data_IF_292292101822
#
_entry.id   IF_292292101822
#
_cell.length_a   1.000
_cell.length_b   1.000
_cell.length_c   1.000
_cell.angle_alpha   90.00
_cell.angle_beta   90.00
_cell.angle_gamma   90.00
#
_symmetry.space_group_name_H-M   'P 1'
#
loop_
_entity.id
_entity.type
_entity.pdbx_description
1 polymer ?
#
# COMPACT_ATOMS: atom_id res chain seq x y z
N UNK A 1 3.14 -25.70 -14.88
CA UNK A 1 2.72 -25.26 -13.47
C UNK A 1 1.08 -24.50 -13.96
N UNK A 2 0.62 -25.04 -13.22
CA UNK A 2 -1.03 -25.32 -13.59
C UNK A 2 -1.35 -23.95 -12.70
N UNK A 3 -2.65 -23.66 -12.91
CA UNK A 3 -3.18 -22.68 -11.47
C UNK A 3 -4.49 -23.08 -10.50
N UNK A 4 -4.50 -24.48 -10.71
CA UNK A 4 -4.76 -25.33 -9.74
C UNK A 4 -4.07 -26.04 -8.90
N UNK A 5 -2.83 -26.14 -9.13
CA UNK A 5 -1.78 -26.38 -8.54
C UNK A 5 -1.20 -24.94 -7.29
N UNK A 6 -1.41 -24.39 -8.25
CA UNK A 6 -1.17 -22.79 -7.22
C UNK A 6 -2.09 -22.61 -6.16
N UNK A 7 -3.36 -22.88 -6.32
CA UNK A 7 -4.37 -23.10 -5.20
C UNK A 7 -4.15 -23.88 -4.31
N UNK A 8 -3.83 -25.08 -4.71
CA UNK A 8 -3.53 -26.39 -3.60
C UNK A 8 -1.86 -25.68 -2.92
N UNK A 9 -1.33 -25.17 -3.51
CA UNK A 9 -0.07 -24.64 -2.95
C UNK A 9 -0.41 -23.24 -1.71
N UNK A 10 -1.63 -22.33 -2.44
CA UNK A 10 -1.55 -21.35 -1.32
C UNK A 10 -2.39 -22.21 -0.05
N UNK A 11 -3.55 -23.49 -0.57
CA UNK A 11 -4.17 -23.74 0.77
C UNK A 11 -3.09 -24.42 1.39
N UNK A 12 -2.21 -25.02 1.35
CA UNK A 12 -1.19 -25.66 2.06
C UNK A 12 -0.21 -24.47 2.70
N UNK A 13 -0.31 -23.67 2.28
CA UNK A 13 1.13 -22.08 3.02
C UNK A 13 -0.41 -21.60 3.81
N UNK A 14 -1.18 -21.57 3.72
CA UNK A 14 -2.28 -21.23 4.49
C UNK A 14 -2.28 -21.43 5.68
N UNK A 15 -2.63 -23.08 5.61
CA UNK A 15 -3.20 -24.17 6.34
C UNK A 15 -1.99 -24.77 7.93
N UNK A 16 -0.44 -24.52 6.97
CA UNK A 16 0.39 -25.35 7.42
C UNK A 16 0.46 -26.55 7.82
N UNK A 17 -0.30 -27.11 7.37
CA UNK A 17 -0.86 -28.39 7.59
C UNK A 17 -1.45 -28.78 5.96
N UNK A 18 -0.39 -30.16 5.84
CA UNK A 18 -1.23 -30.98 4.43
C UNK A 18 -2.49 -31.24 4.35
N UNK A 19 -3.04 -31.85 5.68
CA UNK A 19 -4.60 -32.93 5.80
C UNK A 19 -4.95 -32.00 5.93
N UNK A 20 -5.35 -30.91 6.56
CA UNK A 20 -6.30 -30.07 6.80
C UNK A 20 -6.16 -29.34 5.12
N UNK A 21 -5.22 -29.03 4.78
CA UNK A 21 -5.65 -28.20 3.04
C UNK A 21 -5.82 -29.12 2.14
N UNK A 22 -6.16 -30.36 2.26
CA UNK A 22 -6.68 -31.21 1.69
C UNK A 22 -8.16 -31.31 2.02
N UNK A 23 -8.20 -31.68 3.34
CA UNK A 23 -9.65 -31.25 3.66
C UNK A 23 -10.58 -30.47 3.21
N UNK A 24 -10.17 -28.97 3.19
CA UNK A 24 -10.73 -27.83 2.61
C UNK A 24 -10.55 -28.00 0.65
N UNK A 25 -9.79 -28.48 0.31
CA UNK A 25 -9.89 -28.65 -0.95
C UNK A 25 -11.02 -29.78 -1.23
N UNK A 26 -11.40 -29.95 -0.69
CA UNK A 26 -12.23 -32.04 -1.01
C UNK A 26 -11.24 -32.35 -2.15
N UNK A 27 -9.97 -33.25 -1.46
CA UNK A 27 -8.96 -33.79 -2.23
C UNK A 27 -8.57 -34.86 -0.84
N UNK A 28 -7.83 -36.11 -1.41
CA UNK A 28 -7.25 -36.82 -0.38
C UNK A 28 -5.31 -36.09 -0.02
N UNK A 29 -5.13 -36.67 1.08
CA UNK A 29 -3.70 -36.09 1.02
C UNK A 29 -2.43 -36.42 0.88
N UNK A 30 -2.68 -37.78 -0.22
CA UNK A 30 -2.26 -38.22 -1.03
C UNK A 30 -1.67 -37.77 -2.01
N UNK A 31 -2.66 -37.32 -2.63
CA UNK A 31 -2.85 -36.74 -4.24
C UNK A 31 -2.30 -35.50 -4.14
N UNK A 32 -2.99 -34.33 -3.03
CA UNK A 32 -2.02 -33.21 -2.64
C UNK A 32 -0.72 -32.93 -2.87
N UNK A 33 -0.23 -33.73 -1.69
CA UNK A 33 1.13 -34.10 -1.53
C UNK A 33 2.06 -34.24 -2.82
N UNK A 34 1.35 -35.36 -3.42
CA UNK A 34 1.95 -35.60 -4.54
C UNK A 34 2.03 -34.21 -6.08
N UNK A 35 0.40 -34.03 -6.10
CA UNK A 35 0.78 -32.77 -6.82
C UNK A 35 1.68 -31.46 -6.24
N UNK A 36 2.22 -31.09 -4.67
CA UNK A 36 3.06 -30.09 -4.65
C UNK A 36 4.57 -30.72 -4.80
N UNK A 37 4.72 -31.95 -4.63
CA UNK A 37 5.92 -32.66 -4.65
C UNK A 37 6.62 -32.28 -6.26
N UNK A 38 5.39 -32.42 -7.13
CA UNK A 38 5.25 -32.32 -9.02
C UNK A 38 5.57 -31.04 -9.29
N UNK A 39 4.97 -30.19 -8.15
CA UNK A 39 5.21 -28.29 -8.26
C UNK A 39 6.77 -28.31 -7.96
N UNK A 40 7.27 -28.85 -7.01
CA UNK A 40 9.22 -28.73 -6.82
C UNK A 40 9.49 -28.98 -7.76
N UNK A 41 9.56 -30.36 -8.43
CA UNK A 41 10.31 -30.90 -9.29
C UNK A 41 10.24 -30.08 -10.67
N UNK A 42 9.13 -29.52 -11.28
CA UNK A 42 8.51 -28.67 -12.44
C UNK A 42 9.35 -27.29 -11.98
N UNK A 43 9.70 -26.81 -10.89
CA UNK A 43 10.00 -25.58 -10.70
C UNK A 43 11.73 -25.78 -9.90
N UNK A 44 12.04 -27.52 -9.82
CA UNK A 44 13.44 -27.56 -9.78
C UNK A 44 13.90 -26.77 -8.43
N UNK A 45 13.15 -26.29 -7.21
CA UNK A 45 13.50 -25.79 -6.07
C UNK A 45 12.44 -26.39 -5.01
N UNK A 46 12.60 -26.78 -3.71
CA UNK A 46 11.92 -27.20 -2.54
C UNK A 46 11.28 -25.77 -2.53
N UNK A 47 9.69 -25.50 -1.99
CA UNK A 47 9.14 -24.75 -1.34
C UNK A 47 8.15 -25.40 0.05
N UNK A 48 8.77 -25.89 0.44
CA UNK A 48 8.02 -26.94 1.77
C UNK A 48 9.38 -26.92 2.50
N UNK A 49 9.54 -26.74 3.82
CA UNK A 49 10.45 -27.54 4.65
C UNK A 49 9.14 -28.33 5.53
N UNK A 50 9.89 -30.09 5.55
CA UNK A 50 8.71 -30.40 6.60
C UNK A 50 9.15 -30.48 7.89
N UNK A 51 8.45 -29.87 8.79
CA UNK A 51 8.54 -29.97 10.05
C UNK A 51 7.90 -31.70 11.02
N UNK A 52 8.27 -31.83 11.93
CA UNK A 52 7.79 -33.16 12.54
C UNK A 52 6.12 -32.68 12.49
N UNK A 53 5.73 -31.16 13.23
CA UNK A 53 4.42 -31.17 13.49
C UNK A 53 3.79 -30.17 12.16
N UNK A 54 4.66 -29.29 11.54
CA UNK A 54 3.84 -28.21 10.55
C UNK A 54 4.86 -28.05 9.50
N UNK A 55 4.35 -27.59 8.43
CA UNK A 55 4.58 -27.18 7.01
C UNK A 55 5.35 -25.89 6.54
N UNK A 56 6.21 -25.41 6.40
CA UNK A 56 6.44 -24.13 6.52
C UNK A 56 7.59 -23.84 5.16
N UNK A 57 6.91 -22.29 4.67
CA UNK A 57 7.63 -22.17 3.21
C UNK A 57 8.69 -22.21 3.23
N UNK A 58 10.05 -22.40 2.38
CA UNK A 58 11.25 -21.67 2.26
C UNK A 58 11.00 -20.66 1.87
N UNK A 59 12.16 -19.85 1.48
CA UNK A 59 12.66 -18.65 0.89
C UNK A 59 11.87 -18.54 -0.20
N UNK A 60 12.64 -19.78 -1.35
CA UNK A 60 11.34 -19.74 -2.48
C UNK A 60 9.92 -19.84 -2.47
N UNK A 61 9.63 -20.63 -1.30
CA UNK A 61 8.21 -20.93 -1.49
C UNK A 61 7.68 -19.57 -0.76
N UNK A 62 8.26 -18.94 -0.19
CA UNK A 62 7.69 -17.10 0.14
C UNK A 62 7.38 -16.68 -0.53
N UNK A 63 8.55 -16.56 -1.95
CA UNK A 63 8.58 -16.05 -2.99
C UNK A 63 7.19 -16.59 -4.37
N UNK A 64 7.41 -17.97 -4.16
CA UNK A 64 6.24 -18.32 -4.97
C UNK A 64 4.86 -17.75 -4.82
N UNK A 65 4.70 -18.24 -3.15
CA UNK A 65 3.44 -17.82 -2.54
C UNK A 65 2.85 -16.56 -3.01
N UNK A 66 3.50 -15.57 -2.75
CA UNK A 66 3.64 -14.29 -2.98
C UNK A 66 2.72 -13.60 -4.77
N UNK A 67 3.84 -14.47 -6.14
CA UNK A 67 3.24 -14.39 -7.16
C UNK A 67 2.06 -15.45 -7.31
N UNK A 68 2.02 -16.44 -6.51
CA UNK A 68 0.38 -17.18 -6.92
C UNK A 68 0.05 -16.70 -6.19
N UNK A 69 -0.75 -15.93 -5.05
CA UNK A 69 -1.71 -15.16 -4.89
C UNK A 69 -1.77 -14.39 -5.81
N UNK A 70 -1.39 -13.40 -7.21
CA UNK A 70 -1.07 -12.37 -8.07
C UNK A 70 -1.52 -12.91 -9.00
N UNK A 71 -0.96 -14.52 -9.30
CA UNK A 71 -1.27 -14.91 -10.56
C UNK A 71 -3.36 -15.51 -10.40
N UNK A 72 -3.29 -15.82 -9.50
CA UNK A 72 -4.78 -16.54 -8.67
C UNK A 72 -5.82 -15.71 -8.99
N UNK A 73 -5.61 -14.37 -8.36
CA UNK A 73 -6.53 -12.97 -8.21
C UNK A 73 -6.57 -13.15 -9.44
N UNK A 74 -5.46 -12.41 -10.56
CA UNK A 74 -5.93 -12.08 -12.00
C UNK A 74 -6.70 -13.23 -12.52
N UNK A 75 -6.11 -14.41 -12.75
CA UNK A 75 -7.30 -15.45 -13.11
C UNK A 75 -9.01 -15.51 -12.94
N UNK A 76 -8.90 -15.28 -11.45
CA UNK A 76 -10.27 -15.33 -10.99
C UNK A 76 -11.26 -14.29 -11.57
N UNK A 77 -10.45 -13.02 -11.33
CA UNK A 77 -10.64 -11.82 -11.71
C UNK A 77 -11.27 -12.06 -13.83
N UNK A 78 -10.30 -12.67 -14.13
CA UNK A 78 -10.26 -12.29 -15.26
C UNK A 78 -11.79 -13.37 -15.79
N UNK A 79 -11.89 -14.80 -15.08
CA UNK A 79 -13.09 -15.32 -15.09
C UNK A 79 -14.38 -14.99 -14.82
N UNK A 80 -14.39 -13.87 -14.16
CA UNK A 80 -15.49 -13.21 -13.18
C UNK A 80 -16.12 -12.29 -14.82
N UNK A 81 -14.52 -11.86 -15.15
CA UNK A 81 -15.32 -10.59 -16.04
C UNK A 81 -15.88 -11.47 -17.16
N UNK A 82 -15.00 -12.36 -18.07
CA UNK A 82 -15.84 -13.18 -18.84
C UNK A 82 -17.36 -13.94 -18.83
N UNK A 83 -17.23 -14.21 -17.47
CA UNK A 83 -19.08 -14.84 -17.29
C UNK A 83 -20.16 -14.49 -17.01
N UNK A 84 -19.80 -12.69 -16.66
CA UNK A 84 -20.67 -11.42 -15.93
C UNK A 84 -20.81 -10.93 -17.47
N UNK A 85 -21.67 -11.66 -18.47
CA UNK A 85 -22.09 -10.56 -19.56
C UNK A 85 -23.76 -10.29 -19.71
N UNK A 86 -24.58 -10.62 -18.46
CA UNK A 86 -25.70 -10.62 -18.20
C UNK A 86 -26.02 -9.09 -17.81
N UNK A 87 -26.87 -8.60 -18.29
CA UNK A 87 -28.01 -7.05 -18.42
C UNK A 87 -27.78 -6.38 -16.98
N UNK A 88 -27.25 -6.67 -15.84
CA UNK A 88 -27.04 -6.44 -14.56
C UNK A 88 -25.54 -5.89 -14.29
N UNK A 89 -25.28 -4.75 -14.61
CA UNK A 89 -24.45 -4.15 -13.95
C UNK A 89 -23.57 -4.56 -12.76
N UNK A 90 -22.36 -5.35 -12.43
CA UNK A 90 -22.28 -6.13 -11.27
C UNK A 90 -20.43 -6.18 -11.36
N UNK A 91 -20.01 -6.90 -10.32
CA UNK A 91 -18.58 -6.68 -10.42
C UNK A 91 -18.19 -6.28 -8.93
N UNK A 92 -16.67 -6.67 -9.35
CA UNK A 92 -15.70 -5.70 -8.39
C UNK A 92 -14.76 -4.52 -8.88
N UNK A 93 -15.13 -3.11 -8.08
CA UNK A 93 -14.23 -2.07 -8.69
C UNK A 93 -13.07 -2.27 -7.72
N UNK A 94 -12.02 -2.80 -8.22
CA UNK A 94 -10.37 -2.43 -7.24
C UNK A 94 -9.82 -1.03 -7.64
N UNK A 95 -9.54 -0.22 -6.48
CA UNK A 95 -9.14 1.01 -6.51
C UNK A 95 -7.84 0.79 -5.46
N UNK A 96 -6.58 1.06 -6.27
CA UNK A 96 -5.28 1.45 -4.92
C UNK A 96 -5.43 2.80 -5.01
N UNK A 97 -4.78 3.18 -3.71
CA UNK A 97 -4.55 4.27 -3.33
C UNK A 97 -3.43 4.50 -2.40
N UNK A 98 -3.15 5.93 -1.99
CA UNK A 98 -2.48 6.51 -0.22
C UNK A 98 -4.11 6.65 0.31
N UNK A 99 -3.03 7.12 1.39
CA UNK A 99 -4.04 7.82 2.50
C UNK A 99 -3.59 9.60 2.10
N UNK A 100 -4.27 9.51 1.31
CA UNK A 100 -5.00 11.04 1.01
C UNK A 100 -6.16 12.04 0.98
N UNK A 101 -6.51 12.97 1.29
CA UNK A 101 -7.42 13.72 1.36
C UNK A 101 -8.47 13.52 0.38
N UNK A 102 -7.96 13.46 -0.78
CA UNK A 102 -8.57 13.38 -2.03
C UNK A 102 -9.03 11.94 -2.37
N UNK A 103 -8.95 10.71 -1.58
CA UNK A 103 -10.18 9.74 -1.18
C UNK A 103 -11.16 9.82 -0.73
N UNK A 104 -11.46 11.18 -0.17
CA UNK A 104 -13.22 11.70 -0.39
C UNK A 104 -13.90 11.53 -1.36
N UNK A 105 -13.04 11.62 -2.68
CA UNK A 105 -13.94 11.65 -4.05
C UNK A 105 -13.79 10.43 -4.37
N UNK A 106 -13.24 9.70 -4.43
CA UNK A 106 -12.94 7.99 -4.35
C UNK A 106 -14.83 7.46 -3.74
N UNK A 107 -14.64 8.22 -2.51
CA UNK A 107 -15.85 7.28 -1.77
C UNK A 107 -17.09 8.35 -2.07
N UNK A 108 -17.03 9.38 -2.69
CA UNK A 108 -17.95 10.06 -2.83
C UNK A 108 -18.94 9.32 -4.21
N UNK A 109 -17.76 9.04 -5.48
CA UNK A 109 -17.96 8.81 -6.35
C UNK A 109 -18.59 6.95 -5.64
N UNK A 110 -18.02 6.43 -5.52
CA UNK A 110 -18.48 5.16 -4.81
C UNK A 110 -19.46 5.29 -4.40
N UNK A 111 -20.06 5.90 -3.62
CA UNK A 111 -21.45 6.09 -3.11
C UNK A 111 -22.61 6.60 -3.89
N UNK A 112 -22.83 7.08 -5.04
CA UNK A 112 -23.31 7.81 -6.27
C UNK A 112 -23.25 6.62 -7.03
N UNK A 113 -22.57 5.61 -7.79
CA UNK A 113 -22.13 4.83 -8.43
C UNK A 113 -22.74 3.46 -7.76
N UNK A 114 -22.67 3.51 -6.27
CA UNK A 114 -23.97 2.13 -5.93
C UNK A 114 -25.32 2.46 -5.60
N UNK A 115 -25.64 3.66 -5.12
CA UNK A 115 -27.18 3.85 -5.55
C UNK A 115 -27.67 3.16 -7.56
N UNK A 116 -26.70 3.87 -8.32
CA UNK A 116 -27.30 3.10 -9.48
C UNK A 116 -26.96 1.87 -10.11
N UNK A 117 -25.74 1.56 -9.27
CA UNK A 117 -25.39 -0.21 -9.72
C UNK A 117 -25.43 -0.71 -8.44
N UNK A 118 -26.43 -1.24 -7.27
CA UNK A 118 -26.58 -1.93 -6.16
C UNK A 118 -25.60 -3.09 -6.21
N UNK A 119 -25.37 -3.87 -7.10
CA UNK A 119 -24.69 -5.08 -7.68
C UNK A 119 -23.21 -5.13 -7.59
N UNK A 120 -22.80 -3.79 -7.75
CA UNK A 120 -21.57 -3.69 -7.94
C UNK A 120 -20.87 -3.53 -6.14
N UNK A 121 -19.72 -4.02 -6.36
CA UNK A 121 -19.20 -3.74 -4.55
C UNK A 121 -17.47 -3.30 -5.05
N UNK A 122 -17.09 -2.67 -3.90
CA UNK A 122 -15.40 -1.89 -3.99
C UNK A 122 -14.60 -2.38 -3.19
N UNK A 123 -13.42 -2.65 -3.54
CA UNK A 123 -12.16 -2.70 -3.25
C UNK A 123 -11.56 -1.83 -2.55
N UNK A 124 -10.87 -1.12 -1.55
CA UNK A 124 -9.96 0.07 -1.26
C UNK A 124 -8.64 -0.74 -1.16
N UNK A 125 -7.66 -0.67 -2.20
CA UNK A 125 -6.19 -1.13 -1.10
C UNK A 125 -5.37 0.41 -1.18
N UNK A 126 -5.03 0.13 0.63
CA UNK A 126 -3.98 1.38 0.70
C UNK A 126 -2.22 1.03 0.49
N UNK A 127 -1.94 2.04 0.54
CA UNK A 127 -0.04 1.92 -0.12
C UNK A 127 0.58 3.24 -0.53
N UNK A 128 1.74 2.73 -0.11
CA UNK A 128 2.23 4.38 -1.26
C UNK A 128 2.66 3.96 -2.98
N UNK A 129 2.97 4.78 -3.12
CA UNK A 129 2.59 5.53 -4.77
C UNK A 129 3.31 3.73 -5.35
N UNK A 130 4.70 3.39 -5.24
CA UNK A 130 5.23 2.20 -5.54
C UNK A 130 3.82 1.06 -5.79
N UNK A 131 3.50 0.70 -4.60
CA UNK A 131 3.18 -0.53 -4.32
C UNK A 131 1.65 -0.36 -5.35
N UNK A 132 1.33 1.04 -5.15
CA UNK A 132 0.26 1.46 -5.89
C UNK A 132 0.16 1.47 -7.67
N UNK A 133 1.47 1.55 -7.89
CA UNK A 133 1.66 1.17 -9.08
C UNK A 133 1.65 -0.03 -9.90
N UNK A 134 2.56 -0.58 -9.27
CA UNK A 134 2.84 -2.43 -8.65
C UNK A 134 1.24 -3.17 -9.21
N UNK A 135 0.33 -2.44 -8.46
CA UNK A 135 -1.15 -3.46 -8.42
C UNK A 135 -1.73 -2.81 -9.71
N UNK A 136 -1.22 -1.97 -10.52
CA UNK A 136 -2.60 -0.92 -11.53
C UNK A 136 -1.09 -1.99 -12.49
N UNK A 137 -0.22 -2.06 -12.92
CA UNK A 137 0.52 -2.34 -13.77
C UNK A 137 0.35 -4.08 -13.73
N UNK A 138 0.04 -4.51 -12.70
CA UNK A 138 -0.44 -6.19 -12.72
C UNK A 138 -1.77 -6.26 -13.06
N UNK A 139 -2.67 -4.95 -13.26
CA UNK A 139 -4.32 -5.65 -13.49
C UNK A 139 -4.95 -6.03 -12.15
N UNK A 140 -4.36 -6.24 -10.47
CA UNK A 140 -5.21 -6.26 -9.75
C UNK A 140 -6.08 -4.91 -9.11
N UNK A 141 -6.13 -3.75 -9.67
CA UNK A 141 -6.59 -2.62 -9.47
C UNK A 141 -7.40 -2.24 -10.42
N UNK A 142 -8.09 -1.58 -10.40
CA UNK A 142 -8.91 -0.99 -12.14
C UNK A 142 -8.65 0.26 -11.99
N UNK A 143 -8.61 1.34 -11.26
CA UNK A 143 -8.19 2.48 -10.78
C UNK A 143 -7.39 2.66 -10.01
N UNK A 144 -6.39 3.76 -10.17
CA UNK A 144 -5.32 4.38 -9.01
C UNK A 144 -5.38 5.56 -8.73
N UNK A 145 -5.64 5.81 -7.22
CA UNK A 145 -5.34 7.42 -7.14
C UNK A 145 -4.00 8.05 -6.70
N UNK A 146 -3.21 8.54 -7.36
CA UNK A 146 -1.75 9.10 -7.76
C UNK A 146 -1.98 9.99 -7.08
N UNK A 147 -0.34 11.11 -5.69
CA UNK A 147 -0.36 12.19 -5.82
C UNK A 147 0.86 12.51 -7.12
N UNK A 148 0.85 13.63 -7.71
CA UNK A 148 1.83 13.58 -8.37
C UNK A 148 3.12 14.32 -7.68
N UNK A 149 4.26 14.14 -7.94
CA UNK A 149 4.70 13.75 -9.49
C UNK A 149 4.69 12.12 -9.72
N UNK A 150 4.06 11.45 -10.73
CA UNK A 150 3.80 10.26 -11.32
C UNK A 150 3.74 10.28 -12.56
N UNK A 151 4.81 9.06 -13.29
CA UNK A 151 4.51 8.41 -14.63
C UNK A 151 3.28 8.34 -15.06
N UNK A 152 3.19 9.31 -16.12
CA UNK A 152 0.99 8.77 -16.36
C UNK A 152 1.32 8.84 -17.37
N UNK A 153 2.38 8.51 -18.45
CA UNK A 153 2.24 8.26 -19.63
C UNK A 153 1.98 6.68 -20.25
N UNK A 154 1.99 6.15 -19.37
CA UNK A 154 1.26 5.00 -19.51
C UNK A 154 -0.68 4.71 -19.15
N UNK A 155 -1.14 5.76 -18.57
CA UNK A 155 -2.04 5.68 -18.40
C UNK A 155 -3.47 6.19 -18.78
N UNK A 156 -4.75 5.98 -19.24
CA UNK A 156 -5.77 6.99 -19.47
C UNK A 156 -6.14 7.81 -18.06
N UNK A 157 -5.85 9.09 -17.59
CA UNK A 157 -6.12 9.75 -16.42
C UNK A 157 -6.91 10.77 -16.60
N UNK A 158 -7.44 11.30 -15.09
CA UNK A 158 -8.32 12.23 -14.82
C UNK A 158 -7.86 13.32 -13.60
N UNK A 159 -7.20 14.52 -13.93
CA UNK A 159 -6.79 15.42 -12.91
C UNK A 159 -8.05 15.53 -11.78
N UNK A 160 -8.71 14.95 -10.51
CA UNK A 160 -9.21 15.72 -9.65
C UNK A 160 -9.44 17.30 -9.12
N UNK A 161 -8.33 17.68 -9.76
CA UNK A 161 -7.96 19.12 -8.78
C UNK A 161 -7.97 19.53 -7.44
N UNK A 162 -8.06 18.58 -6.65
CA UNK A 162 -7.82 18.33 -5.42
C UNK A 162 -6.12 18.39 -4.86
N UNK A 163 -5.55 19.32 -3.87
CA UNK A 163 -4.52 20.04 -3.76
C UNK A 163 -4.44 19.27 -2.09
N UNK A 164 -2.99 18.22 -2.41
CA UNK A 164 -2.63 18.34 -0.89
C UNK A 164 -1.42 19.40 -0.28
N UNK A 165 -1.26 18.91 0.68
CA UNK A 165 -0.30 19.92 1.93
C UNK A 165 0.74 18.90 2.28
N UNK A 166 2.04 19.42 2.06
CA UNK A 166 3.21 19.09 3.06
C UNK A 166 2.69 19.59 4.28
N UNK A 167 2.60 18.71 5.53
CA UNK A 167 2.90 19.09 7.14
C UNK A 167 4.20 18.06 7.79
N UNK A 168 4.37 18.66 9.05
CA UNK A 168 5.08 17.86 9.79
C UNK A 168 4.38 17.00 11.12
N UNK A 169 4.73 16.00 11.37
CA UNK A 169 4.19 15.10 12.63
C UNK A 169 4.88 15.60 13.54
N UNK A 170 4.77 16.35 14.95
CA UNK A 170 6.08 17.13 15.71
C UNK A 170 5.00 16.71 17.09
N UNK A 171 5.97 16.57 18.07
CA UNK A 171 5.48 16.76 19.73
C UNK A 171 4.75 17.10 19.84
N UNK A 172 3.32 17.24 20.82
CA UNK A 172 2.40 18.58 21.00
C UNK A 172 2.80 19.53 21.95
N UNK A 173 4.09 19.78 22.58
CA UNK A 173 4.62 20.70 23.31
C UNK A 173 5.62 21.47 22.60
N UNK A 174 5.85 21.18 21.17
CA UNK A 174 6.91 21.87 20.62
C UNK A 174 6.39 23.34 20.70
N UNK A 175 7.26 24.61 20.17
CA UNK A 175 7.03 25.93 20.19
C UNK A 175 6.22 26.24 18.47
N UNK A 176 6.64 25.91 17.81
CA UNK A 176 6.20 25.12 16.45
C UNK A 176 4.24 25.32 16.43
N UNK A 177 4.08 24.49 17.35
CA UNK A 177 2.42 24.49 17.76
C UNK A 177 1.76 25.33 17.76
N UNK A 178 2.31 26.53 18.30
CA UNK A 178 1.74 27.67 18.79
C UNK A 178 1.87 28.36 17.45
N UNK A 179 3.04 28.42 16.88
CA UNK A 179 2.89 29.59 15.21
C UNK A 179 1.42 28.60 14.53
N UNK A 180 0.81 27.20 14.41
CA UNK A 180 0.07 26.86 13.60
C UNK A 180 0.78 26.33 12.19
N UNK A 181 2.29 26.78 11.93
CA UNK A 181 2.98 25.96 10.67
C UNK A 181 4.77 25.76 11.15
N UNK A 182 4.95 25.28 10.38
CA UNK A 182 6.48 24.67 10.34
C UNK A 182 7.31 25.17 9.37
N UNK A 183 8.35 26.12 9.69
CA UNK A 183 9.48 26.46 8.79
C UNK A 183 10.85 25.47 8.48
N UNK A 184 11.58 25.68 7.34
CA UNK A 184 12.63 24.81 7.30
C UNK A 184 13.61 25.39 8.44
N UNK A 185 13.37 26.62 9.18
CA UNK A 185 14.34 27.10 10.32
C UNK A 185 13.77 26.28 11.65
N UNK A 186 12.72 26.12 11.26
CA UNK A 186 12.22 25.48 13.08
C UNK A 186 12.71 23.73 13.04
N UNK A 187 13.09 23.38 11.90
CA UNK A 187 13.57 22.01 11.77
C UNK A 187 15.01 21.81 12.00
N UNK A 188 16.19 22.85 11.83
CA UNK A 188 17.15 22.41 12.17
C UNK A 188 17.75 22.29 13.48
N UNK A 189 18.51 21.48 13.54
CA UNK A 189 19.23 20.43 14.51
C UNK A 189 18.37 19.33 15.37
N UNK A 190 17.23 18.96 14.54
CA UNK A 190 16.37 18.10 14.36
C UNK A 190 16.47 16.94 13.76
N UNK A 191 16.33 15.47 14.27
CA UNK A 191 16.15 14.68 13.80
C UNK A 191 14.85 14.30 12.73
N UNK A 192 14.99 14.12 11.55
CA UNK A 192 13.99 14.22 10.84
C UNK A 192 13.44 12.39 10.15
N UNK A 193 12.44 12.51 9.98
CA UNK A 193 11.79 10.94 9.19
C UNK A 193 11.67 11.40 8.10
N UNK A 194 12.00 11.00 6.81
CA UNK A 194 11.75 11.27 5.33
C UNK A 194 10.67 10.25 4.79
N UNK A 195 9.71 10.39 3.80
CA UNK A 195 9.24 9.66 3.15
C UNK A 195 10.50 8.58 2.50
N UNK A 196 9.96 7.26 2.05
CA UNK A 196 10.97 6.67 1.72
C UNK A 196 11.33 6.81 -0.05
N UNK A 197 10.14 7.47 -0.83
CA UNK A 197 10.11 7.60 -2.35
C UNK A 197 11.24 9.09 -2.88
N UNK A 198 12.67 8.51 -3.38
CA UNK A 198 13.75 9.46 -3.54
C UNK A 198 13.12 10.72 -3.99
N UNK A 199 12.30 10.82 -5.13
CA UNK A 199 11.51 11.98 -5.80
C UNK A 199 10.72 12.78 -5.10
N UNK A 200 10.29 12.20 -3.55
CA UNK A 200 10.10 12.81 -2.96
C UNK A 200 10.80 13.65 -1.87
N UNK A 201 11.58 13.02 -1.35
CA UNK A 201 13.00 13.80 -0.81
C UNK A 201 13.22 14.49 -1.38
N UNK A 202 14.05 14.61 -2.60
CA UNK A 202 14.23 15.95 -3.63
C UNK A 202 13.10 17.13 -3.35
N UNK A 203 12.49 16.89 -3.39
CA UNK A 203 11.20 18.12 -2.97
C UNK A 203 11.44 18.78 -1.70
N UNK A 204 11.44 17.83 -0.43
CA UNK A 204 11.36 18.12 0.79
C UNK A 204 13.38 18.97 0.76
N UNK A 205 14.28 18.26 0.21
CA UNK A 205 14.94 18.71 0.48
C UNK A 205 15.20 20.12 -0.83
N UNK A 206 15.00 20.45 -1.42
CA UNK A 206 14.39 21.76 -2.04
C UNK A 206 13.91 22.80 -1.06
N UNK A 207 13.33 22.13 -0.78
CA UNK A 207 11.99 22.84 0.38
C UNK A 207 12.93 23.43 1.32
N UNK A 208 14.13 22.30 2.09
CA UNK A 208 15.02 23.30 3.14
C UNK A 208 16.05 24.30 2.62
N UNK A 209 16.55 24.03 1.83
CA UNK A 209 17.23 25.09 0.73
C UNK A 209 18.66 25.37 1.36
N UNK A 210 19.06 26.63 1.90
CA UNK A 210 20.69 26.32 2.49
C UNK A 210 20.36 25.86 3.91
N UNK A 211 19.49 25.27 4.50
CA UNK A 211 18.82 24.45 5.86
C UNK A 211 19.68 22.88 5.94
N UNK A 212 18.82 22.62 4.74
CA UNK A 212 19.42 21.32 4.60
C UNK A 212 20.69 20.55 5.00
N UNK A 213 21.95 20.94 5.01
CA UNK A 213 22.84 20.57 5.10
C UNK A 213 22.98 20.72 6.49
N UNK A 214 22.42 21.55 7.68
CA UNK A 214 22.28 21.53 9.57
C UNK A 214 21.14 20.85 9.84
N UNK A 215 20.39 19.53 8.93
CA UNK A 215 19.27 18.90 9.31
C UNK A 215 19.97 17.21 9.47
N UNK A 216 19.37 16.32 10.31
CA UNK A 216 19.43 15.11 10.17
C UNK A 216 18.37 14.44 10.29
N UNK A 217 18.54 13.38 9.14
CA UNK A 217 17.59 12.15 8.33
C UNK A 217 17.80 10.73 8.39
N UNK A 218 17.75 10.85 9.81
CA UNK A 218 18.28 9.20 10.29
C UNK A 218 17.09 8.05 9.88
N UNK A 219 16.22 8.43 9.36
CA UNK A 219 15.17 7.66 9.50
C UNK A 219 14.14 7.72 8.10
N UNK A 220 13.75 6.94 7.85
CA UNK A 220 12.80 6.82 6.70
C UNK A 220 11.32 6.02 6.74
N UNK A 221 10.30 6.59 6.17
CA UNK A 221 9.08 5.80 6.49
C UNK A 221 8.04 5.80 5.67
N UNK A 222 7.65 4.82 5.01
CA UNK A 222 6.39 4.88 3.77
C UNK A 222 4.96 5.48 4.23
N UNK A 223 4.62 4.95 5.39
CA UNK A 223 3.45 5.38 5.89
C UNK A 223 3.32 6.32 7.30
N UNK A 224 2.09 7.39 7.33
CA UNK A 224 2.19 8.16 8.00
C UNK A 224 1.73 7.52 9.76
N UNK A 225 0.91 6.66 9.52
CA UNK A 225 0.67 6.18 10.39
C UNK A 225 1.84 5.96 11.57
N UNK A 226 2.51 5.00 10.74
CA UNK A 226 3.91 4.14 11.71
C UNK A 226 4.90 5.81 11.75
N UNK A 227 5.09 6.25 10.94
CA UNK A 227 5.73 8.10 11.71
C UNK A 227 5.48 8.34 13.04
N UNK A 228 3.92 9.03 12.90
CA UNK A 228 3.71 9.08 14.15
C UNK A 228 3.72 8.38 15.02
N UNK A 229 4.08 7.40 15.22
CA UNK A 229 4.35 6.30 16.59
C UNK A 229 5.84 6.51 16.68
N UNK A 230 6.51 6.96 15.84
CA UNK A 230 7.89 6.78 15.80
C UNK A 230 8.25 8.29 16.48
N UNK A 231 7.46 9.72 16.10
CA UNK A 231 7.33 10.83 16.29
C UNK A 231 7.00 10.82 18.02
N UNK A 232 5.75 10.19 18.58
CA UNK A 232 5.15 9.83 19.85
C UNK A 232 6.46 9.75 20.99
N UNK A 233 7.48 8.04 20.17
CA UNK A 233 8.41 7.88 20.92
C UNK A 233 9.66 8.87 20.93
N UNK A 234 9.32 10.32 20.49
CA UNK A 234 10.33 10.69 20.86
C UNK A 234 11.75 10.41 19.54
N UNK A 235 11.54 9.62 18.32
CA UNK A 235 12.70 9.46 16.97
C UNK A 235 12.66 10.72 16.08
N UNK A 236 12.16 11.62 16.55
CA UNK A 236 12.24 12.84 15.92
C UNK A 236 10.83 13.39 15.09
N UNK A 237 10.91 14.28 14.00
CA UNK A 237 9.89 15.02 13.37
C UNK A 237 9.62 13.72 11.68
N UNK A 238 8.49 13.96 11.78
CA UNK A 238 8.25 13.26 10.66
C UNK A 238 7.54 14.12 8.95
N UNK A 239 7.70 14.27 7.91
CA UNK A 239 7.15 14.84 6.58
C UNK A 239 6.06 13.75 6.66
N UNK A 240 5.19 14.44 6.27
CA UNK A 240 3.69 13.58 5.32
C UNK A 240 2.92 14.42 4.82
N UNK A 241 1.44 13.90 4.25
CA UNK A 241 0.53 14.91 3.54
C UNK A 241 -0.11 15.10 4.50
N UNK A 242 -0.77 16.34 4.53
CA UNK A 242 -1.81 16.71 5.38
C UNK A 242 -2.64 15.98 5.33
N UNK A 243 -3.65 15.47 4.14
CA UNK A 243 -4.70 14.70 4.03
C UNK A 243 -4.19 13.19 4.63
N UNK A 244 -3.49 12.68 5.16
CA UNK A 244 -3.12 11.12 5.13
C UNK A 244 -3.06 11.24 7.08
N UNK A 245 -4.20 12.39 7.61
CA UNK A 245 -4.26 12.17 9.05
C UNK A 245 -4.13 11.07 9.48
N UNK A 246 -3.41 10.46 10.40
CA UNK A 246 -3.21 9.19 10.78
C UNK A 246 -4.21 9.93 12.69
N UNK A 247 -5.20 8.07 13.07
CA UNK A 247 -5.75 8.66 14.14
C UNK A 247 -4.31 8.98 15.13
N UNK A 248 -4.37 10.34 15.68
CA UNK A 248 -3.39 11.13 16.34
C UNK A 248 -3.69 11.24 17.72
N UNK A 249 -3.64 10.58 18.60
CA UNK A 249 -3.47 11.34 20.25
C UNK A 249 -2.79 12.89 20.01
N UNK A 250 -3.87 13.99 20.02
CA UNK A 250 -3.47 15.35 19.38
C UNK A 250 -2.82 15.94 20.78
N UNK A 251 -3.10 15.15 21.80
CA UNK A 251 -1.94 15.72 23.49
C UNK A 251 -0.93 15.48 23.40
N UNK A 252 -0.27 14.09 22.59
CA UNK A 252 1.22 13.57 22.47
C UNK A 252 1.76 13.90 21.03
N UNK A 253 0.83 14.25 19.94
CA UNK A 253 1.79 14.75 18.29
C UNK A 253 0.73 15.55 17.53
N UNK A 254 1.13 16.38 16.94
CA UNK A 254 0.24 17.18 16.38
C UNK A 254 0.94 17.11 14.91
N UNK A 255 0.22 17.43 13.92
CA UNK A 255 0.53 17.51 12.52
C UNK A 255 -0.38 19.45 12.21
N UNK A 256 1.43 19.74 11.43
CA UNK A 256 1.17 21.02 11.20
C UNK A 256 1.54 21.51 10.07
N UNK A 257 0.71 22.16 8.98
CA UNK A 257 1.43 22.19 7.74
C UNK A 257 2.77 23.11 7.53
N UNK A 258 3.49 22.47 6.40
CA UNK A 258 4.74 23.33 6.39
C UNK A 258 4.31 24.50 5.52
N UNK A 259 5.31 25.72 6.02
CA UNK A 259 5.09 27.28 5.33
C UNK A 259 5.38 27.16 3.51
N UNK A 260 4.62 27.66 3.10
CA UNK A 260 4.58 27.18 1.09
C UNK A 260 5.86 28.39 0.79
N UNK A 261 6.36 29.02 1.38
CA UNK A 261 7.51 30.08 0.75
C UNK A 261 8.22 29.45 -0.75
N UNK A 262 7.78 27.61 -0.65
CA UNK A 262 9.19 27.13 -2.10
C UNK A 262 8.43 25.77 -2.34
N UNK A 263 7.61 25.24 -1.43
CA UNK A 263 6.72 24.28 -1.89
C UNK A 263 5.44 24.14 -2.75
N UNK A 264 5.49 24.30 -3.80
CA UNK A 264 4.22 24.13 -4.88
C UNK A 264 3.90 22.66 -4.45
N UNK A 265 2.86 22.62 -3.84
CA UNK A 265 2.15 20.94 -4.22
C UNK A 265 2.02 21.06 -5.43
N UNK A 266 2.50 20.46 -6.19
CA UNK A 266 2.05 20.43 -7.91
C UNK A 266 0.62 20.13 -8.39
N UNK A 267 -0.14 21.24 -9.19
CA UNK A 267 -1.13 20.99 -9.39
C UNK A 267 -1.86 19.84 -10.24
#
# INVERSE_FOLDING_TARGET
MELRILRYFLAVAREENITKAAELLHITQPTLSRQLAQLEEDVGVTLFSRGARKVTLTDEGMLLRRRAEEIVDLADKTEKELTERDELINGVVSVGCGELASVQVIVELFRAFKEKYPAVTYELYAGNADYTNERIEKGLSDIALFLEPVDIDRYDFIRLGVKERWAVLLPAEDPPVQKGFVTAADLVGKELLFPARLKVQNELVSWFGDYFPQVRVPYTCNMSTNASIMVRNGLGYAFHIEGSRPFLDRSQVCSLPVSYTHLRAHE
#
